data_IF_305973639197
#
_entry.id   IF_305973639197
#
_cell.length_a   1.000
_cell.length_b   1.000
_cell.length_c   1.000
_cell.angle_alpha   90.00
_cell.angle_beta   90.00
_cell.angle_gamma   90.00
#
_symmetry.space_group_name_H-M   'P 1'
#
loop_
_entity.id
_entity.type
_entity.pdbx_description
1 polymer ?
#
# COMPACT_ATOMS: atom_id res chain seq x y z
N UNK A 1 -49.07 -55.80 95.40
CA UNK A 1 -48.79 -54.43 96.46
C UNK A 1 -47.78 -53.83 95.85
N UNK A 2 -47.95 -52.28 95.58
CA UNK A 2 -47.25 -51.46 96.22
C UNK A 2 -45.41 -51.69 95.84
N UNK A 3 -44.89 -51.12 94.90
CA UNK A 3 -44.03 -49.91 94.98
C UNK A 3 -42.45 -49.68 95.21
N UNK A 4 -41.80 -48.98 94.27
CA UNK A 4 -40.93 -48.04 94.55
C UNK A 4 -39.23 -48.29 95.10
N UNK A 5 -38.33 -47.91 94.31
CA UNK A 5 -37.50 -47.19 94.10
C UNK A 5 -36.83 -46.61 93.11
N UNK A 6 -37.17 -45.45 92.97
CA UNK A 6 -36.41 -44.70 91.65
C UNK A 6 -34.81 -43.95 92.58
N UNK A 7 -33.94 -44.23 91.47
CA UNK A 7 -32.85 -43.37 92.27
C UNK A 7 -31.94 -42.46 90.97
N UNK A 8 -32.45 -40.96 91.22
CA UNK A 8 -31.63 -39.84 90.09
C UNK A 8 -30.36 -40.00 89.86
N UNK A 9 -29.66 -39.72 88.68
CA UNK A 9 -28.41 -39.38 87.71
C UNK A 9 -28.63 -37.98 87.52
N UNK A 10 -28.02 -36.73 87.77
CA UNK A 10 -28.05 -35.72 87.15
C UNK A 10 -26.90 -35.78 85.85
N UNK A 11 -27.67 -35.20 84.28
CA UNK A 11 -27.27 -34.95 83.45
C UNK A 11 -26.04 -33.32 83.83
N UNK A 12 -25.38 -33.75 82.68
CA UNK A 12 -23.96 -32.70 82.66
C UNK A 12 -24.51 -31.16 81.69
N UNK A 13 -24.45 -30.31 82.32
CA UNK A 13 -24.95 -29.11 82.23
C UNK A 13 -24.61 -28.45 80.98
N UNK A 14 -22.76 -29.65 80.26
CA UNK A 14 -22.41 -28.64 78.82
C UNK A 14 -22.00 -30.18 78.72
N UNK A 15 -22.27 -30.46 77.07
CA UNK A 15 -21.86 -29.22 76.19
C UNK A 15 -23.72 -28.44 75.89
N UNK A 16 -23.70 -27.06 76.06
CA UNK A 16 -24.63 -26.59 75.43
C UNK A 16 -24.90 -26.49 74.03
N UNK A 17 -25.94 -26.85 73.40
CA UNK A 17 -25.95 -27.11 71.96
C UNK A 17 -26.99 -25.97 71.60
N UNK A 18 -26.91 -25.04 70.55
CA UNK A 18 -27.91 -24.31 70.07
C UNK A 18 -28.33 -24.15 68.76
N UNK A 19 -29.46 -24.80 68.32
CA UNK A 19 -30.22 -25.14 67.26
C UNK A 19 -30.49 -23.70 66.54
N UNK A 20 -30.33 -23.86 65.48
CA UNK A 20 -31.61 -23.07 64.42
C UNK A 20 -31.89 -23.51 63.69
N UNK A 21 -33.11 -23.91 63.05
CA UNK A 21 -33.69 -25.28 62.05
C UNK A 21 -31.98 -26.10 61.73
N UNK A 22 -31.56 -25.75 60.49
CA UNK A 22 -30.31 -26.76 59.74
C UNK A 22 -29.29 -26.49 60.95
N UNK A 23 -28.51 -25.53 61.30
CA UNK A 23 -27.70 -25.06 61.97
C UNK A 23 -27.76 -25.59 63.35
N UNK A 24 -26.28 -25.90 63.43
CA UNK A 24 -26.10 -26.41 65.16
C UNK A 24 -24.58 -25.91 65.58
N UNK A 25 -25.03 -25.25 66.47
CA UNK A 25 -23.43 -24.12 67.14
C UNK A 25 -23.07 -24.69 68.52
N UNK A 26 -22.32 -25.14 69.58
CA UNK A 26 -22.38 -26.10 70.28
C UNK A 26 -21.24 -25.43 71.05
N UNK A 27 -21.62 -25.16 72.16
CA UNK A 27 -20.57 -24.32 73.60
C UNK A 27 -20.18 -25.26 74.72
N UNK A 28 -18.81 -25.36 74.93
CA UNK A 28 -18.42 -25.89 76.18
C UNK A 28 -18.01 -24.74 77.01
N UNK A 29 -17.82 -25.81 78.00
CA UNK A 29 -17.76 -25.04 79.56
C UNK A 29 -16.56 -25.65 79.86
N UNK A 30 -15.21 -24.46 79.66
CA UNK A 30 -13.45 -24.87 79.81
C UNK A 30 -13.28 -24.50 80.85
N UNK A 31 -12.82 -25.02 81.96
CA UNK A 31 -12.05 -24.55 83.21
C UNK A 31 -10.62 -23.62 82.98
N UNK A 32 -10.87 -22.44 83.60
CA UNK A 32 -9.47 -22.05 83.32
C UNK A 32 -8.91 -21.22 84.62
N UNK A 33 -7.90 -21.08 85.02
CA UNK A 33 -7.32 -20.95 86.28
C UNK A 33 -7.30 -19.20 86.56
N UNK A 34 -6.81 -18.64 85.44
CA UNK A 34 -6.48 -17.46 85.39
C UNK A 34 -7.89 -16.29 84.90
N UNK A 35 -9.34 -17.12 84.89
CA UNK A 35 -10.42 -16.09 84.90
C UNK A 35 -10.63 -15.66 86.03
N UNK A 36 -11.87 -14.60 86.41
CA UNK A 36 -12.48 -14.48 88.01
C UNK A 36 -13.27 -15.55 88.16
N UNK A 37 -14.01 -15.94 86.62
CA UNK A 37 -14.76 -16.80 87.14
C UNK A 37 -14.61 -18.45 87.36
N UNK A 38 -13.20 -18.38 87.08
CA UNK A 38 -12.45 -20.25 86.64
C UNK A 38 -12.80 -21.11 85.44
N UNK A 39 -13.93 -19.76 84.90
CA UNK A 39 -14.28 -20.57 83.40
C UNK A 39 -13.97 -19.68 82.32
N UNK A 40 -14.07 -20.35 81.09
CA UNK A 40 -14.19 -19.59 79.78
C UNK A 40 -15.09 -20.67 79.02
N UNK A 41 -15.63 -20.17 78.09
CA UNK A 41 -16.98 -21.05 77.24
C UNK A 41 -16.35 -20.74 75.99
N UNK A 42 -16.26 -21.83 75.11
CA UNK A 42 -15.38 -22.15 73.87
C UNK A 42 -16.54 -22.28 72.62
N UNK A 43 -17.20 -21.33 72.12
CA UNK A 43 -18.17 -21.64 70.69
C UNK A 43 -17.97 -21.97 69.79
N UNK A 44 -18.72 -23.43 68.82
CA UNK A 44 -17.70 -23.89 68.25
C UNK A 44 -18.84 -24.21 66.89
N UNK A 45 -18.64 -23.98 65.85
CA UNK A 45 -19.44 -24.21 64.55
C UNK A 45 -18.45 -24.69 63.35
N UNK A 46 -18.94 -25.27 62.57
CA UNK A 46 -18.74 -25.40 61.45
C UNK A 46 -18.80 -24.59 60.11
N UNK A 47 -18.06 -23.71 59.41
CA UNK A 47 -18.12 -22.86 58.62
C UNK A 47 -18.22 -23.38 57.51
N UNK A 48 -18.81 -22.34 56.10
CA UNK A 48 -19.11 -22.73 54.82
C UNK A 48 -18.14 -23.87 54.27
N UNK A 49 -16.68 -23.33 54.34
CA UNK A 49 -15.46 -24.39 53.83
C UNK A 49 -15.41 -25.89 54.98
N UNK A 50 -16.14 -26.02 55.07
CA UNK A 50 -16.20 -27.49 56.33
C UNK A 50 -15.53 -27.04 57.66
N UNK A 51 -14.58 -26.35 57.95
CA UNK A 51 -13.60 -26.01 58.66
C UNK A 51 -14.42 -25.49 59.75
N UNK A 52 -14.07 -26.22 61.38
CA UNK A 52 -14.38 -26.18 62.74
C UNK A 52 -13.23 -24.57 62.72
N UNK A 53 -14.44 -23.84 63.32
CA UNK A 53 -13.98 -22.73 63.80
C UNK A 53 -14.21 -22.72 65.54
N UNK A 54 -13.60 -21.63 66.26
CA UNK A 54 -14.17 -21.73 67.59
C UNK A 54 -13.54 -20.50 67.95
N UNK A 55 -14.23 -19.87 69.12
CA UNK A 55 -14.18 -18.74 69.63
C UNK A 55 -14.55 -18.82 71.14
N UNK A 56 -13.68 -18.33 71.89
CA UNK A 56 -13.51 -18.12 73.01
C UNK A 56 -13.88 -17.06 73.98
N UNK A 57 -14.78 -17.16 74.93
CA UNK A 57 -15.60 -15.97 75.80
C UNK A 57 -15.67 -16.32 77.31
N UNK A 58 -15.22 -15.10 77.96
CA UNK A 58 -15.27 -15.37 79.63
C UNK A 58 -16.66 -15.45 80.28
N UNK A 59 -17.99 -14.95 79.48
CA UNK A 59 -19.19 -14.70 79.80
C UNK A 59 -20.25 -15.98 79.28
N UNK A 60 -21.08 -16.43 80.06
CA UNK A 60 -22.12 -17.17 79.08
C UNK A 60 -23.12 -16.81 78.05
N UNK A 61 -23.49 -15.86 78.97
CA UNK A 61 -24.25 -14.95 77.99
C UNK A 61 -24.00 -14.50 76.65
N UNK A 62 -23.03 -13.82 76.70
CA UNK A 62 -21.85 -13.38 75.14
C UNK A 62 -21.91 -14.83 74.60
N UNK A 63 -21.59 -15.83 74.99
CA UNK A 63 -21.41 -16.94 74.23
C UNK A 63 -22.30 -17.89 73.95
N UNK A 64 -23.61 -17.67 74.55
CA UNK A 64 -25.03 -17.70 74.02
C UNK A 64 -25.40 -16.59 72.92
N UNK A 65 -25.42 -15.51 73.12
CA UNK A 65 -25.61 -14.31 72.08
C UNK A 65 -24.80 -14.80 70.85
N UNK A 66 -23.80 -14.91 71.02
CA UNK A 66 -22.41 -15.34 69.22
C UNK A 66 -23.50 -16.63 69.28
N UNK A 67 -23.91 -17.72 69.70
CA UNK A 67 -24.15 -18.69 69.65
C UNK A 67 -25.33 -18.77 68.75
N UNK A 68 -26.09 -18.12 68.92
CA UNK A 68 -27.50 -17.75 68.59
C UNK A 68 -27.66 -16.93 66.79
N UNK A 69 -26.69 -15.80 67.27
CA UNK A 69 -26.42 -14.87 66.08
C UNK A 69 -25.70 -15.93 64.69
N UNK A 70 -24.63 -17.28 64.99
CA UNK A 70 -23.98 -18.31 64.04
C UNK A 70 -25.27 -18.83 63.50
N UNK A 71 -25.67 -19.21 64.63
CA UNK A 71 -27.03 -20.52 64.52
C UNK A 71 -27.77 -20.14 63.41
N UNK A 72 -28.29 -18.60 63.31
CA UNK A 72 -29.19 -17.78 62.23
C UNK A 72 -28.32 -17.71 61.37
N UNK A 73 -27.00 -16.93 61.50
CA UNK A 73 -26.32 -16.91 59.97
C UNK A 73 -26.49 -17.89 59.27
N UNK A 74 -25.69 -19.08 59.89
CA UNK A 74 -25.75 -20.60 58.99
C UNK A 74 -26.67 -20.79 58.45
N UNK A 75 -27.83 -20.47 58.88
CA UNK A 75 -29.49 -21.19 58.84
C UNK A 75 -30.11 -20.20 57.39
N UNK A 76 -29.60 -18.62 57.44
CA UNK A 76 -29.79 -17.91 55.91
C UNK A 76 -29.78 -18.48 55.16
N UNK A 77 -28.74 -19.20 54.48
CA UNK A 77 -28.09 -19.72 53.60
C UNK A 77 -27.12 -18.83 52.69
N UNK A 78 -26.69 -17.62 53.34
CA UNK A 78 -26.07 -16.37 53.15
C UNK A 78 -24.48 -17.15 53.56
N UNK A 79 -24.47 -18.10 52.02
CA UNK A 79 -23.17 -18.67 51.94
C UNK A 79 -22.50 -17.54 50.97
N UNK A 80 -21.17 -17.27 50.79
CA UNK A 80 -20.56 -15.94 50.15
C UNK A 80 -21.11 -14.73 50.36
N UNK A 81 -20.99 -13.90 51.47
CA UNK A 81 -19.88 -12.93 51.63
C UNK A 81 -18.69 -13.51 52.45
N UNK A 82 -17.79 -13.52 51.35
CA UNK A 82 -16.22 -13.17 52.06
C UNK A 82 -16.40 -11.76 51.84
N UNK A 83 -15.62 -11.51 52.83
CA UNK A 83 -15.80 -9.79 53.59
C UNK A 83 -14.88 -9.19 52.24
N UNK A 84 -15.48 -8.69 50.94
CA UNK A 84 -14.70 -7.62 50.17
C UNK A 84 -13.79 -6.80 50.68
N UNK A 85 -12.67 -7.19 50.76
CA UNK A 85 -11.76 -5.74 51.34
C UNK A 85 -11.75 -4.73 50.65
N UNK A 86 -11.48 -3.40 51.52
CA UNK A 86 -11.99 -2.10 50.82
C UNK A 86 -11.46 -2.10 49.73
N UNK A 87 -10.30 -2.34 49.03
CA UNK A 87 -9.91 -2.22 48.31
C UNK A 87 -10.79 -2.77 46.79
N UNK A 88 -11.30 -4.06 47.00
CA UNK A 88 -12.25 -4.56 45.91
C UNK A 88 -13.53 -4.00 45.78
N UNK A 89 -13.96 -2.90 47.22
CA UNK A 89 -15.03 -2.25 47.42
C UNK A 89 -14.75 -1.26 46.36
N UNK A 90 -13.70 -0.47 46.78
CA UNK A 90 -13.68 0.86 45.93
C UNK A 90 -13.30 0.35 44.36
N UNK A 91 -12.54 -0.56 44.06
CA UNK A 91 -12.70 -0.66 42.19
C UNK A 91 -14.31 -1.01 41.92
N UNK A 92 -15.16 -1.89 42.67
CA UNK A 92 -16.57 -2.01 42.23
C UNK A 92 -17.13 -0.63 42.22
N UNK A 93 -16.98 0.37 43.18
CA UNK A 93 -18.14 1.34 43.26
C UNK A 93 -17.16 2.89 41.93
N UNK A 94 -15.49 2.42 41.55
CA UNK A 94 -14.89 2.78 40.10
C UNK A 94 -15.81 2.18 39.53
N UNK A 95 -16.15 0.88 39.32
CA UNK A 95 -16.31 0.27 38.01
C UNK A 95 -17.83 0.93 37.45
N UNK A 96 -18.68 1.40 38.54
CA UNK A 96 -20.34 1.34 38.57
C UNK A 96 -19.59 2.75 37.75
N UNK A 97 -18.95 4.06 38.42
CA UNK A 97 -18.82 4.82 37.57
C UNK A 97 -18.71 5.30 36.74
N UNK A 98 -17.98 4.13 36.20
CA UNK A 98 -17.24 3.81 34.58
C UNK A 98 -18.30 3.61 33.85
N UNK A 99 -19.24 2.50 33.73
CA UNK A 99 -20.38 1.88 33.13
C UNK A 99 -21.50 2.71 33.33
N UNK A 100 -21.94 3.94 34.47
CA UNK A 100 -23.00 4.78 34.44
C UNK A 100 -23.66 3.81 34.34
N UNK A 101 -25.08 4.18 33.16
CA UNK A 101 -26.51 3.51 32.81
C UNK A 101 -25.79 2.02 32.82
N UNK A 102 -25.08 1.70 32.58
CA UNK A 102 -25.09 -0.02 31.59
C UNK A 102 -24.57 -0.76 32.79
N UNK A 103 -25.07 -1.86 33.48
CA UNK A 103 -24.65 -2.87 34.70
C UNK A 103 -23.57 -3.48 34.30
N UNK A 104 -23.05 -3.44 35.38
CA UNK A 104 -21.54 -3.64 35.14
C UNK A 104 -21.35 -5.09 34.66
N UNK A 105 -22.11 -6.25 34.63
CA UNK A 105 -21.88 -7.42 34.43
C UNK A 105 -22.07 -7.29 32.64
N UNK A 106 -23.07 -6.84 32.29
CA UNK A 106 -23.28 -6.42 30.75
C UNK A 106 -21.95 -6.07 30.41
N UNK A 107 -21.86 -5.03 30.79
CA UNK A 107 -20.53 -4.24 30.12
C UNK A 107 -19.14 -5.29 30.06
N UNK A 108 -19.07 -6.01 30.79
CA UNK A 108 -17.64 -6.87 30.88
C UNK A 108 -18.20 -7.79 30.08
N UNK A 109 -19.11 -8.56 30.21
CA UNK A 109 -19.77 -9.54 28.59
C UNK A 109 -19.35 -8.92 27.53
N UNK A 110 -19.95 -7.83 27.15
CA UNK A 110 -19.69 -7.04 25.56
C UNK A 110 -18.21 -6.69 25.47
N UNK A 111 -17.34 -6.49 26.19
CA UNK A 111 -15.74 -6.46 26.24
C UNK A 111 -15.61 -7.33 26.04
N UNK A 112 -15.23 -8.60 26.44
CA UNK A 112 -15.22 -10.19 26.47
C UNK A 112 -15.03 -10.58 25.05
N UNK A 113 -16.77 -10.33 24.80
CA UNK A 113 -16.85 -10.57 23.15
C UNK A 113 -16.52 -9.99 22.20
N UNK A 114 -16.00 -8.10 22.57
CA UNK A 114 -15.12 -7.37 21.45
C UNK A 114 -13.54 -7.92 21.83
N UNK A 115 -13.10 -8.11 22.83
CA UNK A 115 -11.99 -8.67 22.85
C UNK A 115 -11.21 -10.24 21.93
N UNK A 116 -12.30 -10.84 22.09
CA UNK A 116 -12.52 -12.13 21.62
C UNK A 116 -12.02 -11.73 19.84
N UNK A 117 -12.80 -11.44 19.86
CA UNK A 117 -13.69 -10.94 18.17
C UNK A 117 -12.42 -9.97 17.13
N UNK A 118 -11.60 -9.20 18.35
CA UNK A 118 -10.48 -8.46 17.72
C UNK A 118 -8.96 -9.16 18.22
N UNK A 119 -8.96 -9.92 19.11
CA UNK A 119 -7.44 -10.58 19.47
C UNK A 119 -6.96 -9.91 20.44
N UNK A 120 -8.06 -8.99 21.15
CA UNK A 120 -7.59 -7.74 22.15
C UNK A 120 -7.49 -6.22 21.37
N UNK A 121 -7.96 -6.35 20.43
CA UNK A 121 -7.67 -4.71 19.43
C UNK A 121 -8.99 -4.18 19.92
N UNK A 122 -9.41 -3.80 20.76
CA UNK A 122 -10.78 -3.42 20.69
C UNK A 122 -10.75 -1.91 20.28
N UNK A 123 -10.11 -1.14 20.58
CA UNK A 123 -9.90 0.36 20.83
C UNK A 123 -9.79 0.26 19.15
N UNK A 124 -8.34 -0.04 18.55
CA UNK A 124 -8.46 0.72 17.39
C UNK A 124 -9.16 -0.88 16.40
N UNK A 125 -9.82 -1.54 16.64
CA UNK A 125 -11.05 -1.65 15.81
C UNK A 125 -12.14 -0.79 15.99
N UNK A 126 -12.53 -0.19 17.24
CA UNK A 126 -14.03 0.91 17.74
C UNK A 126 -13.10 2.27 16.62
N UNK A 127 -11.90 2.36 16.90
CA UNK A 127 -11.78 3.65 16.11
C UNK A 127 -11.91 3.53 14.19
N UNK A 128 -11.29 2.24 14.24
CA UNK A 128 -11.48 1.80 12.20
C UNK A 128 -13.10 1.91 11.77
N UNK A 129 -13.71 1.23 13.23
CA UNK A 129 -15.09 1.42 12.69
C UNK A 129 -15.63 2.95 12.69
N UNK A 130 -15.33 3.80 14.08
CA UNK A 130 -15.66 5.25 13.62
C UNK A 130 -15.05 6.04 12.28
N UNK A 131 -14.00 5.71 12.04
CA UNK A 131 -13.33 6.50 10.84
C UNK A 131 -14.20 5.90 9.87
N UNK A 132 -14.78 4.71 9.62
CA UNK A 132 -15.36 4.12 8.66
C UNK A 132 -17.21 4.94 8.33
N UNK A 133 -17.51 4.92 9.73
CA UNK A 133 -19.20 5.03 10.02
C UNK A 133 -19.39 6.77 10.60
N UNK A 134 -18.48 7.68 10.84
CA UNK A 134 -18.75 8.72 11.77
C UNK A 134 -17.79 9.92 10.92
N UNK A 135 -17.32 9.88 9.76
CA UNK A 135 -16.89 10.57 8.89
C UNK A 135 -18.55 10.96 8.14
N UNK A 136 -18.91 12.02 8.56
CA UNK A 136 -19.83 13.07 7.95
C UNK A 136 -19.37 13.20 6.27
N UNK A 137 -19.32 12.13 5.25
CA UNK A 137 -18.45 12.06 4.30
C UNK A 137 -19.42 12.80 3.62
N UNK A 138 -18.88 13.69 2.63
CA UNK A 138 -19.45 14.98 1.81
C UNK A 138 -20.01 14.13 0.11
N UNK A 139 -21.00 14.31 0.32
CA UNK A 139 -21.72 13.57 -0.97
C UNK A 139 -21.23 14.34 -2.04
N UNK A 140 -20.26 13.83 -3.08
CA UNK A 140 -19.86 14.63 -4.44
C UNK A 140 -20.66 13.21 -5.33
N UNK A 141 -20.94 14.51 -6.09
CA UNK A 141 -21.14 13.29 -7.91
C UNK A 141 -19.80 12.93 -8.75
N UNK A 142 -19.99 12.34 -9.50
CA UNK A 142 -18.56 11.77 -10.00
C UNK A 142 -18.24 12.86 -11.16
N UNK A 143 -19.18 13.24 -11.72
CA UNK A 143 -18.80 14.82 -12.73
C UNK A 143 -18.44 15.81 -11.84
N UNK A 144 -18.77 16.24 -11.21
CA UNK A 144 -18.55 17.11 -9.90
C UNK A 144 -17.09 16.54 -9.38
N UNK A 145 -16.61 15.35 -9.25
CA UNK A 145 -15.59 14.49 -8.94
C UNK A 145 -14.45 15.16 -9.64
N UNK A 146 -14.75 14.64 -10.57
CA UNK A 146 -13.97 14.41 -12.10
C UNK A 146 -13.45 15.84 -12.29
N UNK A 147 -14.48 16.80 -12.81
CA UNK A 147 -14.12 18.37 -12.64
C UNK A 147 -12.89 18.61 -11.43
N UNK A 148 -13.61 18.27 -10.04
CA UNK A 148 -12.39 19.02 -9.28
C UNK A 148 -11.11 18.95 -8.93
N UNK A 149 -11.05 17.13 -9.60
CA UNK A 149 -9.55 16.70 -9.59
C UNK A 149 -8.76 17.09 -11.27
N UNK A 150 -9.66 17.79 -12.11
CA UNK A 150 -8.66 18.15 -13.24
C UNK A 150 -8.50 19.18 -13.25
N UNK A 151 -9.46 20.56 -12.42
CA UNK A 151 -9.11 21.71 -11.87
C UNK A 151 -8.07 21.36 -11.14
N UNK A 152 -7.70 20.86 -10.07
CA UNK A 152 -6.39 20.63 -9.43
C UNK A 152 -5.41 20.87 -10.08
N UNK A 153 -5.62 19.68 -11.00
CA UNK A 153 -4.35 19.21 -11.87
C UNK A 153 -3.76 20.35 -12.64
N UNK A 154 -4.61 20.69 -13.06
CA UNK A 154 -4.28 22.05 -14.05
C UNK A 154 -3.62 23.27 -12.93
N UNK A 155 -4.49 23.60 -11.72
CA UNK A 155 -3.04 24.34 -11.18
C UNK A 155 -1.91 23.81 -10.59
N UNK A 156 -1.85 22.92 -10.61
CA UNK A 156 -0.61 22.46 -10.04
C UNK A 156 0.77 21.95 -11.24
N UNK A 157 0.52 23.30 -12.34
CA UNK A 157 0.81 23.23 -13.99
C UNK A 157 1.29 21.31 -14.73
N UNK A 158 0.31 20.88 -13.89
CA UNK A 158 0.04 19.45 -14.87
C UNK A 158 -0.68 19.21 -16.04
N UNK A 159 -0.09 18.26 -17.07
CA UNK A 159 -0.79 18.43 -18.38
C UNK A 159 -1.89 17.48 -18.07
N UNK A 160 -3.00 18.08 -18.04
CA UNK A 160 -3.96 16.91 -17.43
C UNK A 160 -4.54 16.43 -18.96
N UNK A 161 -4.18 16.89 -20.28
CA UNK A 161 -5.03 16.75 -21.50
C UNK A 161 -4.18 15.50 -21.96
N UNK A 162 -2.72 15.28 -21.71
CA UNK A 162 -2.51 13.60 -21.91
C UNK A 162 -2.48 12.55 -20.92
N UNK A 163 -2.50 13.68 -19.89
CA UNK A 163 -2.49 11.96 -18.34
C UNK A 163 -4.08 11.64 -18.09
N UNK A 164 -5.31 12.48 -18.34
CA UNK A 164 -6.34 11.60 -17.68
C UNK A 164 -7.38 11.75 -18.55
N UNK A 165 -7.64 12.91 -20.20
CA UNK A 165 -8.25 13.11 -20.92
C UNK A 165 -9.18 11.66 -21.32
N UNK A 166 -7.79 10.35 -21.94
CA UNK A 166 -8.72 9.59 -22.17
C UNK A 166 -9.20 8.51 -21.09
N UNK A 167 -9.38 8.76 -19.61
CA UNK A 167 -10.04 8.07 -18.47
C UNK A 167 -11.11 8.46 -18.33
N UNK A 168 -10.66 9.69 -17.59
CA UNK A 168 -11.83 10.16 -16.35
C UNK A 168 -13.19 10.95 -16.97
N UNK A 169 -13.28 11.70 -18.08
CA UNK A 169 -14.63 11.82 -19.13
C UNK A 169 -15.15 11.01 -19.14
N UNK A 170 -14.75 9.62 -19.66
CA UNK A 170 -15.80 8.26 -20.35
C UNK A 170 -16.13 7.50 -18.75
N UNK A 171 -15.19 7.56 -17.67
CA UNK A 171 -15.44 7.26 -16.66
C UNK A 171 -16.69 8.18 -15.55
N UNK A 172 -16.86 9.85 -15.84
CA UNK A 172 -17.59 10.32 -15.31
C UNK A 172 -19.16 10.26 -16.87
N UNK A 173 -19.15 10.01 -17.62
CA UNK A 173 -20.34 9.88 -18.15
C UNK A 173 -20.60 8.48 -18.07
N UNK A 174 -19.87 7.14 -17.62
CA UNK A 174 -20.39 5.94 -16.97
C UNK A 174 -21.16 5.56 -16.13
N UNK A 175 -20.67 7.05 -14.91
CA UNK A 175 -21.32 6.99 -13.68
C UNK A 175 -21.45 8.16 -13.06
N UNK A 176 -22.31 9.05 -14.34
CA UNK A 176 -22.78 10.21 -14.14
C UNK A 176 -24.33 10.03 -13.09
N UNK A 177 -24.20 11.24 -12.17
CA UNK A 177 -25.34 11.57 -11.39
C UNK A 177 -24.87 10.17 -9.90
N UNK A 178 -24.03 9.73 -10.06
CA UNK A 178 -23.61 8.39 -8.74
C UNK A 178 -23.00 9.52 -7.79
N UNK A 179 -22.80 8.67 -6.63
CA UNK A 179 -21.98 9.45 -5.79
C UNK A 179 -20.60 8.72 -5.34
N UNK A 180 -19.48 9.30 -5.85
CA UNK A 180 -18.25 8.94 -5.36
C UNK A 180 -17.91 7.56 -4.51
N UNK A 181 -18.49 7.79 -3.27
CA UNK A 181 -18.50 6.98 -2.15
C UNK A 181 -19.31 5.03 -2.51
N UNK A 182 -19.92 5.62 -3.90
CA UNK A 182 -21.05 4.38 -3.85
C UNK A 182 -20.29 3.78 -5.10
N UNK A 183 -19.54 4.24 -5.33
CA UNK A 183 -18.62 3.32 -6.51
C UNK A 183 -17.98 1.90 -5.95
N UNK A 184 -17.89 0.86 -6.83
CA UNK A 184 -17.87 -0.04 -6.24
C UNK A 184 -16.40 -0.92 -6.70
N UNK A 185 -15.50 -1.63 -6.26
CA UNK A 185 -14.60 -2.17 -6.65
C UNK A 185 -14.99 -3.17 -8.04
N UNK A 186 -16.21 -3.52 -7.99
CA UNK A 186 -16.56 -4.60 -9.07
C UNK A 186 -17.08 -3.89 -9.87
N UNK A 187 -17.73 -2.61 -9.75
CA UNK A 187 -18.14 -1.78 -10.94
C UNK A 187 -17.39 -1.31 -11.80
N UNK A 188 -15.16 -0.74 -10.83
CA UNK A 188 -14.87 0.13 -11.67
C UNK A 188 -13.78 -1.21 -12.25
N UNK A 189 -14.17 -2.69 -11.93
CA UNK A 189 -13.10 -3.73 -12.53
C UNK A 189 -14.35 -4.13 -13.65
N UNK A 190 -15.37 -3.78 -13.96
CA UNK A 190 -16.35 -4.08 -14.99
C UNK A 190 -16.10 -2.98 -16.09
N UNK A 191 -16.19 -1.94 -15.43
CA UNK A 191 -15.68 -0.83 -16.21
C UNK A 191 -14.14 -0.76 -17.36
N UNK A 192 -13.33 -1.08 -16.14
CA UNK A 192 -12.32 -1.23 -17.08
C UNK A 192 -12.37 -2.65 -17.67
N UNK A 193 -12.88 -3.62 -17.75
CA UNK A 193 -12.78 -4.49 -18.43
C UNK A 193 -13.20 -4.35 -19.59
N UNK A 194 -14.48 -3.70 -19.94
CA UNK A 194 -15.61 -3.66 -20.85
C UNK A 194 -14.60 -2.23 -21.78
N UNK A 195 -13.71 -1.71 -21.30
CA UNK A 195 -13.56 0.34 -21.75
C UNK A 195 -12.32 -0.53 -22.66
N UNK A 196 -11.56 -1.50 -21.77
CA UNK A 196 -10.00 -1.65 -22.50
C UNK A 196 -9.42 -3.25 -22.36
N UNK A 197 -9.43 -3.90 -23.67
CA UNK A 197 -9.42 -4.97 -24.12
C UNK A 197 -7.89 -5.72 -23.73
N UNK A 198 -6.76 -4.37 -24.00
CA UNK A 198 -5.23 -4.59 -23.96
C UNK A 198 -4.88 -5.02 -22.09
N UNK A 199 -4.29 -5.23 -21.84
CA UNK A 199 -3.62 -5.26 -20.46
C UNK A 199 -2.56 -4.03 -20.22
N UNK A 200 -1.49 -3.80 -21.03
CA UNK A 200 -1.01 -2.90 -20.53
C UNK A 200 -1.66 -1.44 -20.63
N UNK A 201 -3.37 -1.07 -21.40
CA UNK A 201 -4.34 -0.45 -21.42
C UNK A 201 -4.70 -0.09 -20.43
N UNK A 202 -5.33 -1.42 -20.20
CA UNK A 202 -6.28 -1.25 -19.10
C UNK A 202 -5.51 -1.05 -17.84
N UNK A 203 -4.45 -1.46 -17.34
CA UNK A 203 -3.58 -0.97 -16.25
C UNK A 203 -2.76 0.33 -16.06
N UNK A 204 -2.83 0.97 -17.64
CA UNK A 204 -2.65 2.17 -17.42
C UNK A 204 -4.15 3.24 -17.23
N UNK A 205 -5.40 3.08 -17.24
CA UNK A 205 -6.32 3.73 -17.11
C UNK A 205 -6.68 3.16 -15.44
N UNK A 206 -6.43 2.36 -14.53
CA UNK A 206 -6.48 1.68 -13.78
C UNK A 206 -5.45 2.35 -12.69
N UNK A 207 -4.21 2.45 -13.48
CA UNK A 207 -3.67 3.78 -12.36
C UNK A 207 -3.92 5.13 -12.50
N UNK A 208 -4.71 5.68 -13.27
CA UNK A 208 -5.60 7.17 -13.15
C UNK A 208 -6.38 7.15 -12.33
N UNK A 209 -7.28 6.04 -12.55
CA UNK A 209 -8.60 5.85 -11.31
C UNK A 209 -7.76 5.72 -10.32
N UNK A 210 -7.12 4.67 -9.76
CA UNK A 210 -6.86 4.70 -8.29
C UNK A 210 -5.72 6.23 -7.79
N UNK A 211 -5.31 6.73 -8.79
CA UNK A 211 -4.47 8.46 -8.56
C UNK A 211 -5.89 9.42 -8.23
N UNK A 212 -6.82 9.14 -8.93
CA UNK A 212 -7.91 9.83 -8.65
C UNK A 212 -8.77 9.85 -7.84
N UNK A 213 -9.28 8.25 -7.47
CA UNK A 213 -9.68 7.77 -6.24
C UNK A 213 -8.97 8.13 -4.95
N UNK A 214 -7.88 8.24 -4.79
CA UNK A 214 -6.70 8.34 -3.57
C UNK A 214 -6.78 10.27 -3.46
N UNK A 215 -7.13 10.98 -4.33
CA UNK A 215 -7.12 12.25 -4.36
C UNK A 215 -8.69 12.44 -3.53
N UNK A 216 -9.73 11.72 -3.89
CA UNK A 216 -11.10 12.19 -3.50
C UNK A 216 -11.32 11.77 -2.21
N UNK A 217 -10.11 10.72 -1.38
CA UNK A 217 -9.81 10.66 -0.45
C UNK A 217 -8.92 11.20 0.85
N UNK A 218 -8.08 12.27 0.18
CA UNK A 218 -7.46 12.98 0.81
C UNK A 218 -8.32 14.79 0.98
N UNK A 219 -9.08 14.58 -0.30
CA UNK A 219 -10.17 15.49 0.47
C UNK A 219 -11.16 15.42 0.46
N UNK A 220 -11.52 14.08 1.55
CA UNK A 220 -12.20 13.67 2.43
C UNK A 220 -13.89 13.25 1.87
N UNK A 221 -14.09 12.92 0.70
CA UNK A 221 -14.92 12.18 0.26
C UNK A 221 -14.97 10.57 0.27
N UNK A 222 -13.60 10.10 0.39
CA UNK A 222 -13.90 8.81 0.60
C UNK A 222 -13.10 8.47 1.93
N UNK A 223 -13.14 7.21 2.84
CA UNK A 223 -13.04 7.09 3.86
C UNK A 223 -11.28 6.82 4.01
N UNK A 224 -11.30 7.68 5.10
CA UNK A 224 -9.59 8.27 5.04
C UNK A 224 -8.58 7.42 5.13
N UNK A 225 -9.01 6.29 5.80
CA UNK A 225 -8.16 4.91 6.87
C UNK A 225 -8.36 4.03 6.19
N UNK A 226 -9.11 4.19 5.12
CA UNK A 226 -8.93 2.97 4.13
C UNK A 226 -8.74 2.40 2.67
N UNK A 227 -8.11 1.83 2.30
CA UNK A 227 -8.19 1.45 0.87
C UNK A 227 -9.33 1.92 -0.27
N UNK A 228 -9.35 2.73 -1.04
CA UNK A 228 -10.15 3.00 -1.95
C UNK A 228 -10.59 2.14 -2.94
N UNK A 229 -12.00 2.10 -3.58
CA UNK A 229 -12.71 0.84 -4.36
C UNK A 229 -11.39 0.91 -5.98
N UNK A 230 -11.02 1.34 -5.97
CA UNK A 230 -9.71 1.34 -7.07
C UNK A 230 -8.61 1.23 -6.94
N UNK A 231 -8.23 1.08 -5.90
CA UNK A 231 -7.17 0.42 -5.17
C UNK A 231 -7.31 -1.16 -5.37
N UNK A 232 -8.18 -1.20 -4.80
CA UNK A 232 -9.09 -3.05 -4.50
C UNK A 232 -8.85 -3.63 -5.82
N UNK A 233 -8.88 -3.05 -6.92
CA UNK A 233 -9.38 -3.66 -8.33
C UNK A 233 -8.21 -4.07 -8.54
N UNK A 234 -7.59 -5.41 -9.73
CA UNK A 234 -7.08 -6.32 -10.09
C UNK A 234 -6.66 -5.25 -11.09
N UNK A 235 -5.07 -6.30 -11.39
CA UNK A 235 -4.41 -5.55 -12.50
C UNK A 235 -4.29 -6.63 -13.34
N UNK A 236 -4.08 -6.35 -14.16
CA UNK A 236 -4.24 -7.41 -15.45
C UNK A 236 -2.84 -7.94 -15.74
N UNK A 237 -2.60 -9.08 -15.87
CA UNK A 237 -1.37 -9.84 -16.69
C UNK A 237 -1.34 -9.13 -18.05
N UNK A 238 0.16 -8.64 -17.53
CA UNK A 238 0.68 -8.34 -18.83
C UNK A 238 2.04 -9.01 -19.59
N UNK A 239 2.02 -9.55 -20.59
CA UNK A 239 2.88 -10.36 -21.20
C UNK A 239 3.78 -9.76 -21.05
N UNK A 240 5.15 -10.22 -21.57
CA UNK A 240 6.48 -9.89 -21.60
C UNK A 240 6.00 -9.44 -23.19
N UNK A 241 6.61 -8.06 -23.41
CA UNK A 241 6.42 -7.50 -24.60
C UNK A 241 8.02 -7.39 -24.97
N UNK A 242 7.80 -8.92 -26.50
CA UNK A 242 9.07 -8.60 -27.29
C UNK A 242 9.40 -7.61 -28.14
N UNK A 243 10.32 -6.55 -27.45
CA UNK A 243 10.00 -5.41 -28.59
C UNK A 243 11.11 -5.49 -29.80
N UNK A 244 10.33 -4.75 -31.10
CA UNK A 244 10.41 -4.98 -32.51
C UNK A 244 12.09 -4.29 -32.46
N UNK A 245 12.76 -4.70 -33.40
CA UNK A 245 14.36 -3.98 -33.70
C UNK A 245 13.95 -4.33 -35.12
N UNK A 246 15.12 -3.73 -35.87
CA UNK A 246 15.67 -3.63 -37.28
C UNK A 246 17.16 -3.42 -37.04
N UNK A 247 17.53 -4.23 -38.62
CA UNK A 247 18.62 -4.78 -38.48
C UNK A 247 19.84 -3.67 -39.81
N UNK A 248 20.98 -3.29 -39.65
CA UNK A 248 21.84 -2.64 -39.94
C UNK A 248 21.46 -2.22 -41.40
N UNK A 249 21.28 -3.71 -42.38
CA UNK A 249 20.96 -3.40 -43.11
C UNK A 249 19.66 -2.54 -43.86
N UNK A 250 18.53 -3.15 -42.99
CA UNK A 250 17.17 -2.30 -43.08
C UNK A 250 17.46 -0.81 -42.93
N UNK A 251 17.98 -0.88 -41.83
CA UNK A 251 18.63 0.83 -41.09
C UNK A 251 19.61 1.70 -42.61
N UNK A 252 20.74 0.67 -43.21
CA UNK A 252 20.84 1.58 -44.08
C UNK A 252 20.39 1.87 -45.95
N UNK A 253 19.40 1.18 -45.75
CA UNK A 253 18.83 0.73 -47.29
C UNK A 253 17.58 2.33 -46.48
N UNK A 254 16.95 2.36 -45.26
CA UNK A 254 16.18 3.33 -44.69
C UNK A 254 16.53 4.76 -45.40
N UNK A 255 17.94 5.15 -44.65
CA UNK A 255 18.81 6.12 -44.42
C UNK A 255 19.19 6.75 -45.86
N UNK A 256 19.70 5.79 -46.85
CA UNK A 256 20.26 6.07 -48.16
C UNK A 256 18.97 6.58 -48.84
N UNK A 257 17.60 5.82 -48.46
CA UNK A 257 16.57 6.14 -49.43
C UNK A 257 15.47 7.79 -48.36
N UNK A 258 15.93 8.21 -47.40
CA UNK A 258 15.44 9.18 -46.76
C UNK A 258 16.71 10.23 -47.16
N UNK A 259 17.96 9.93 -46.89
CA UNK A 259 18.77 11.17 -47.84
C UNK A 259 18.16 11.66 -49.13
N UNK A 260 18.00 10.63 -50.06
CA UNK A 260 17.63 11.03 -51.70
C UNK A 260 16.53 11.52 -51.97
N UNK A 261 14.80 10.87 -51.03
CA UNK A 261 14.04 11.21 -51.64
C UNK A 261 13.48 12.37 -50.31
N UNK A 262 13.85 12.35 -48.85
CA UNK A 262 13.20 13.34 -48.01
C UNK A 262 14.29 14.07 -46.85
N UNK A 263 15.24 14.31 -47.50
CA UNK A 263 16.34 14.87 -47.03
C UNK A 263 16.36 15.51 -45.62
N UNK A 264 15.11 16.49 -45.53
CA UNK A 264 14.59 17.02 -44.25
C UNK A 264 13.85 15.84 -43.16
N UNK A 265 14.10 14.73 -42.96
CA UNK A 265 13.94 14.01 -42.07
C UNK A 265 15.74 13.10 -41.64
N UNK A 266 16.45 13.50 -42.47
CA UNK A 266 17.55 12.54 -42.39
C UNK A 266 18.47 12.76 -40.75
N UNK A 267 18.84 13.77 -40.55
CA UNK A 267 18.66 14.19 -39.03
C UNK A 267 17.88 13.58 -38.00
N UNK A 268 16.41 13.53 -38.20
CA UNK A 268 16.02 12.95 -36.99
C UNK A 268 15.80 11.14 -37.11
N UNK A 269 16.10 10.63 -38.19
CA UNK A 269 16.38 9.52 -38.38
C UNK A 269 17.83 9.08 -38.05
N UNK A 270 18.83 9.76 -37.46
CA UNK A 270 20.39 9.40 -37.42
C UNK A 270 20.08 9.68 -36.03
N UNK A 271 19.36 10.93 -35.13
CA UNK A 271 19.23 11.13 -33.99
C UNK A 271 18.30 9.77 -33.28
N UNK A 272 17.55 8.94 -34.18
CA UNK A 272 16.91 7.62 -33.69
C UNK A 272 17.76 6.76 -33.64
N UNK A 273 18.73 6.35 -34.32
CA UNK A 273 19.01 5.32 -34.62
C UNK A 273 20.56 5.39 -34.45
N UNK A 274 21.58 6.06 -34.02
CA UNK A 274 22.86 6.10 -33.93
C UNK A 274 22.92 7.09 -32.58
N UNK A 275 21.69 7.77 -32.23
CA UNK A 275 21.77 8.43 -30.93
C UNK A 275 20.59 8.01 -29.88
N UNK A 276 19.93 6.75 -30.19
CA UNK A 276 19.09 6.28 -29.47
C UNK A 276 17.76 7.24 -28.68
N UNK A 277 18.05 8.06 -29.08
CA UNK A 277 17.07 9.55 -28.59
C UNK A 277 15.93 9.14 -28.75
N UNK A 278 14.64 9.47 -27.60
CA UNK A 278 13.04 9.14 -27.21
C UNK A 278 12.98 10.16 -28.81
N UNK A 279 11.73 9.72 -29.04
CA UNK A 279 11.02 10.41 -30.08
C UNK A 279 10.59 11.84 -29.94
N UNK A 280 10.14 11.98 -28.21
CA UNK A 280 9.57 13.55 -27.98
C UNK A 280 10.65 14.10 -27.75
N UNK A 281 11.87 13.52 -27.54
CA UNK A 281 13.47 14.57 -27.06
C UNK A 281 13.82 14.77 -28.62
N UNK A 282 13.88 14.21 -29.92
CA UNK A 282 14.34 14.22 -31.02
C UNK A 282 13.33 15.22 -31.81
N UNK A 283 11.70 15.37 -31.62
CA UNK A 283 10.95 16.05 -32.03
C UNK A 283 10.88 17.81 -31.62
N UNK A 284 11.46 17.72 -30.64
CA UNK A 284 11.79 19.17 -29.70
C UNK A 284 13.27 19.57 -29.57
N UNK A 285 13.91 18.93 -30.22
CA UNK A 285 15.51 19.45 -30.86
C UNK A 285 15.91 19.72 -31.55
N UNK A 286 16.63 21.26 -31.31
CA UNK A 286 16.88 22.05 -31.85
C UNK A 286 18.49 22.13 -32.38
N UNK A 287 19.17 22.37 -33.75
CA UNK A 287 20.45 22.09 -34.19
C UNK A 287 21.71 23.02 -33.06
N UNK A 288 21.29 23.66 -32.11
CA UNK A 288 22.37 24.92 -31.46
C UNK A 288 22.38 23.46 -30.22
N UNK A 289 22.01 22.96 -30.20
CA UNK A 289 21.91 21.16 -29.01
C UNK A 289 22.64 20.49 -29.79
N UNK A 290 23.11 20.51 -30.78
CA UNK A 290 23.72 19.53 -31.82
C UNK A 290 25.16 19.98 -32.29
N UNK A 291 26.18 19.44 -31.28
CA UNK A 291 27.99 19.91 -31.62
C UNK A 291 28.41 18.91 -32.39
N UNK A 292 28.56 18.68 -33.44
CA UNK A 292 29.02 17.82 -34.57
C UNK A 292 30.97 18.07 -34.25
N UNK A 293 31.37 19.39 -34.13
CA UNK A 293 32.60 19.34 -33.93
C UNK A 293 33.12 18.86 -32.30
N UNK A 294 32.21 19.12 -31.19
CA UNK A 294 32.39 18.23 -30.08
C UNK A 294 31.94 16.90 -29.75
N UNK A 295 31.26 16.41 -30.89
CA UNK A 295 30.86 15.23 -31.29
C UNK A 295 29.65 14.43 -30.08
N UNK A 296 28.72 15.15 -29.70
CA UNK A 296 27.61 15.19 -29.06
C UNK A 296 26.31 16.03 -29.63
N UNK A 297 25.32 15.03 -28.67
CA UNK A 297 23.98 16.09 -28.41
C UNK A 297 23.63 16.63 -27.34
N UNK A 298 23.11 17.60 -26.89
CA UNK A 298 22.78 18.05 -25.49
C UNK A 298 21.15 17.44 -25.95
N UNK A 299 20.80 16.78 -24.45
CA UNK A 299 19.14 16.62 -24.34
C UNK A 299 18.98 17.35 -23.22
N UNK A 300 18.32 18.73 -23.61
CA UNK A 300 18.02 19.69 -21.78
C UNK A 300 16.31 19.40 -21.81
N UNK A 301 15.52 18.72 -22.44
CA UNK A 301 14.18 18.26 -21.76
C UNK A 301 13.77 16.64 -22.05
N UNK A 302 14.56 16.01 -20.53
CA UNK A 302 13.92 14.47 -20.28
C UNK A 302 12.85 14.36 -20.17
N UNK A 303 12.06 13.71 -20.18
CA UNK A 303 11.13 13.13 -19.13
C UNK A 303 11.25 12.75 -17.54
N UNK A 304 10.08 12.91 -16.79
CA UNK A 304 10.45 13.16 -15.31
C UNK A 304 11.21 11.69 -14.38
N UNK A 305 11.98 11.60 -13.83
CA UNK A 305 12.50 10.73 -13.87
C UNK A 305 13.82 9.90 -14.52
N UNK A 306 14.17 10.50 -15.56
CA UNK A 306 15.41 10.28 -16.29
C UNK A 306 16.24 11.55 -16.17
N UNK A 307 17.64 11.25 -16.88
CA UNK A 307 18.61 12.49 -16.47
C UNK A 307 18.21 13.54 -16.97
N UNK A 308 17.86 14.45 -16.68
CA UNK A 308 17.56 15.53 -17.49
C UNK A 308 17.96 16.60 -18.28
N UNK A 309 19.16 16.13 -18.24
CA UNK A 309 20.48 17.15 -18.82
C UNK A 309 21.80 15.95 -19.38
N UNK A 310 21.63 15.58 -20.33
CA UNK A 310 22.19 14.25 -20.79
C UNK A 310 23.15 14.82 -22.05
N UNK A 311 24.24 14.35 -22.24
CA UNK A 311 25.30 14.37 -23.15
C UNK A 311 24.87 13.20 -24.37
N UNK A 312 24.45 12.79 -25.49
CA UNK A 312 24.76 11.73 -26.14
C UNK A 312 25.81 11.71 -27.38
N UNK A 313 26.67 10.91 -26.96
CA UNK A 313 28.13 10.97 -28.11
C UNK A 313 27.56 10.41 -28.99
N UNK A 314 28.18 11.28 -30.10
CA UNK A 314 28.23 10.80 -31.64
C UNK A 314 29.22 10.13 -31.81
N UNK A 315 28.88 9.00 -32.48
CA UNK A 315 30.05 8.32 -33.75
C UNK A 315 30.09 9.20 -34.80
N UNK A 316 31.51 8.68 -35.34
CA UNK A 316 32.10 8.85 -36.67
C UNK A 316 30.67 8.84 -37.79
N UNK A 317 30.08 7.67 -37.91
CA UNK A 317 29.37 7.65 -38.95
C UNK A 317 28.31 8.52 -38.64
N UNK A 318 27.46 8.71 -37.87
CA UNK A 318 26.68 9.70 -37.26
C UNK A 318 26.67 11.10 -37.80
N UNK A 319 28.05 11.52 -37.36
CA UNK A 319 28.16 13.15 -37.86
C UNK A 319 28.35 12.43 -39.12
N UNK A 320 28.92 12.10 -39.95
CA UNK A 320 28.89 11.86 -41.24
C UNK A 320 27.58 12.39 -42.56
N UNK A 321 26.65 11.13 -41.45
CA UNK A 321 25.32 11.78 -42.20
C UNK A 321 24.55 12.88 -41.52
N UNK A 322 24.71 13.40 -40.48
CA UNK A 322 24.59 15.14 -40.40
C UNK A 322 24.92 15.91 -41.13
N UNK A 323 26.10 15.83 -41.39
CA UNK A 323 26.78 16.26 -42.01
C UNK A 323 26.54 17.09 -43.61
N UNK A 324 25.53 16.00 -44.31
CA UNK A 324 24.72 15.66 -45.31
C UNK A 324 22.96 16.48 -45.11
N UNK A 325 23.16 16.83 -44.11
CA UNK A 325 21.53 17.10 -43.43
C UNK A 325 21.60 18.78 -44.56
N UNK A 326 20.63 19.15 -44.96
CA UNK A 326 20.38 20.42 -45.72
C UNK A 326 20.52 21.52 -45.30
N UNK A 327 19.82 21.58 -44.21
CA UNK A 327 19.88 22.92 -43.05
C UNK A 327 20.14 22.01 -42.07
N UNK A 328 20.94 22.94 -41.05
CA UNK A 328 21.61 22.86 -39.63
C UNK A 328 21.42 23.90 -38.82
N UNK A 329 20.09 24.40 -39.13
CA UNK A 329 19.59 25.47 -38.32
C UNK A 329 18.22 25.33 -37.53
N UNK A 330 18.14 26.42 -36.59
CA UNK A 330 16.90 25.99 -36.26
C UNK A 330 16.49 24.65 -35.26
N UNK A 331 15.18 24.01 -35.62
CA UNK A 331 14.94 22.91 -35.22
C UNK A 331 14.91 21.85 -36.10
N UNK A 332 14.97 20.65 -35.52
CA UNK A 332 15.63 19.44 -36.27
C UNK A 332 14.26 19.08 -37.17
N UNK A 333 13.26 19.06 -36.57
CA UNK A 333 12.13 18.37 -36.84
C UNK A 333 11.26 19.61 -37.34
N UNK A 334 10.82 20.86 -38.07
CA UNK A 334 10.33 21.75 -38.05
C UNK A 334 8.81 21.78 -38.63
N UNK A 335 8.25 21.67 -37.74
CA UNK A 335 6.45 21.95 -37.98
C UNK A 335 5.83 20.33 -37.89
N UNK A 336 7.00 19.52 -37.40
CA UNK A 336 5.52 18.44 -36.60
C UNK A 336 6.31 17.51 -35.92
N UNK A 337 5.27 16.80 -34.83
CA UNK A 337 5.46 16.03 -33.74
C UNK A 337 5.25 14.73 -34.51
N UNK A 338 5.37 14.02 -35.50
CA UNK A 338 5.23 12.73 -35.84
C UNK A 338 6.24 12.14 -37.01
N UNK A 339 7.32 13.13 -37.14
CA UNK A 339 8.62 12.80 -37.95
C UNK A 339 9.09 11.50 -38.01
N UNK A 340 9.42 10.71 -36.93
CA UNK A 340 9.78 9.68 -36.49
C UNK A 340 8.37 8.21 -37.38
N UNK A 341 7.32 8.86 -36.91
CA UNK A 341 5.98 7.93 -37.00
C UNK A 341 6.26 7.74 -38.87
N UNK A 342 6.17 8.93 -39.18
CA UNK A 342 6.58 9.03 -40.74
C UNK A 342 7.47 8.46 -41.53
N UNK A 343 9.18 8.54 -40.80
CA UNK A 343 10.13 7.84 -41.60
C UNK A 343 9.41 6.47 -41.58
N UNK A 344 8.90 5.39 -40.41
CA UNK A 344 8.54 4.38 -40.30
C UNK A 344 7.38 4.37 -41.35
N UNK A 345 6.29 5.13 -41.54
CA UNK A 345 5.79 4.32 -42.49
C UNK A 345 5.81 4.32 -44.14
N UNK A 346 6.93 5.67 -44.19
CA UNK A 346 7.51 6.08 -45.40
C UNK A 346 8.46 4.57 -45.91
N UNK A 347 9.27 3.78 -44.26
CA UNK A 347 10.23 3.07 -44.81
C UNK A 347 9.07 1.81 -45.34
N UNK A 348 8.20 1.79 -44.37
CA UNK A 348 7.00 0.21 -44.50
C UNK A 348 6.47 0.01 -45.48
N UNK A 349 5.97 1.39 -46.31
CA UNK A 349 5.51 1.80 -47.59
C UNK A 349 6.92 1.17 -49.03
N UNK A 350 8.29 1.35 -48.53
CA UNK A 350 8.81 0.50 -49.49
C UNK A 350 9.17 -0.82 -48.95
N UNK A 351 8.73 -1.57 -47.98
CA UNK A 351 8.84 -2.85 -48.39
C UNK A 351 9.56 -3.03 -47.06
N UNK A 352 10.29 -2.18 -46.23
CA UNK A 352 10.94 -2.64 -44.93
C UNK A 352 10.00 -2.73 -43.64
N UNK A 353 10.50 -3.56 -42.76
CA UNK A 353 10.14 -3.98 -41.91
C UNK A 353 10.56 -3.16 -40.84
N UNK A 354 9.79 -2.37 -40.31
CA UNK A 354 9.90 -1.40 -39.19
C UNK A 354 9.20 -1.36 -37.89
N UNK A 355 9.09 -2.38 -37.22
CA UNK A 355 8.34 -2.50 -35.70
C UNK A 355 8.47 -1.02 -35.09
N UNK A 356 7.57 -1.49 -34.19
CA UNK A 356 7.03 0.00 -33.17
C UNK A 356 8.65 0.43 -32.37
N UNK A 357 8.85 1.76 -32.31
CA UNK A 357 9.77 2.17 -31.62
C UNK A 357 11.43 1.69 -32.29
N UNK A 358 11.51 0.80 -33.20
CA UNK A 358 12.66 -0.22 -33.47
C UNK A 358 13.78 0.34 -33.53
N UNK A 359 14.19 1.81 -34.36
CA UNK A 359 15.61 2.92 -34.35
C UNK A 359 15.87 2.65 -32.58
N UNK A 360 15.16 3.44 -31.92
CA UNK A 360 15.68 3.60 -30.65
C UNK A 360 16.21 1.86 -29.75
N UNK A 361 14.87 1.10 -30.32
CA UNK A 361 15.03 -0.28 -29.66
C UNK A 361 17.11 -1.14 -30.26
N UNK A 362 16.57 -0.77 -31.57
CA UNK A 362 18.07 -1.08 -32.16
C UNK A 362 19.36 -0.81 -31.81
N UNK A 363 19.18 0.63 -31.49
CA UNK A 363 20.31 1.23 -31.04
C UNK A 363 20.70 1.09 -29.40
N UNK A 364 19.90 0.55 -28.64
CA UNK A 364 19.93 0.13 -27.10
C UNK A 364 20.43 -1.37 -27.52
N UNK A 365 19.91 -2.22 -28.27
CA UNK A 365 20.18 -3.61 -28.27
C UNK A 365 21.75 -3.49 -28.42
N UNK A 366 21.89 -2.91 -29.82
CA UNK A 366 23.40 -2.88 -30.93
C UNK A 366 24.42 -2.22 -29.38
N UNK A 367 24.00 -1.51 -29.14
CA UNK A 367 25.15 -0.39 -28.12
C UNK A 367 25.53 -1.57 -27.16
N UNK A 368 24.63 -2.03 -26.66
CA UNK A 368 24.78 -2.77 -25.68
C UNK A 368 25.59 -4.47 -26.21
N UNK A 369 25.14 -4.87 -27.36
CA UNK A 369 26.10 -5.95 -27.80
C UNK A 369 27.55 -5.53 -28.21
N UNK A 370 27.73 -4.19 -28.80
CA UNK A 370 28.79 -4.11 -29.31
C UNK A 370 29.66 -3.35 -28.10
N UNK A 371 29.17 -2.95 -26.36
CA UNK A 371 30.17 -2.59 -25.69
C UNK A 371 29.99 -3.24 -24.19
N UNK A 372 29.10 -4.09 -24.43
CA UNK A 372 28.68 -4.24 -22.94
C UNK A 372 28.69 -3.34 -22.19
N UNK A 373 28.83 -2.34 -22.49
CA UNK A 373 28.25 -0.85 -21.15
C UNK A 373 26.97 -0.72 -21.19
N UNK A 374 26.19 -1.29 -19.90
CA UNK A 374 25.04 -1.23 -19.83
C UNK A 374 24.60 0.28 -19.32
N UNK A 375 25.18 0.46 -18.61
CA UNK A 375 24.97 1.77 -17.42
C UNK A 375 25.09 3.40 -18.03
N UNK A 376 26.26 3.29 -19.11
CA UNK A 376 26.38 3.86 -19.91
C UNK A 376 25.29 4.57 -21.49
N UNK A 377 24.92 3.05 -21.85
CA UNK A 377 23.65 2.63 -22.98
C UNK A 377 22.63 3.76 -22.30
N UNK A 378 22.47 2.99 -21.10
CA UNK A 378 21.21 3.31 -20.29
C UNK A 378 21.12 5.19 -19.78
N UNK A 379 22.38 5.62 -19.36
CA UNK A 379 22.46 7.18 -19.78
C UNK A 379 22.44 8.08 -21.07
N UNK A 380 23.32 7.48 -22.09
CA UNK A 380 22.92 8.23 -23.45
C UNK A 380 21.05 7.53 -23.90
N UNK A 381 20.96 6.61 -23.64
CA UNK A 381 19.21 6.72 -24.59
C UNK A 381 18.32 7.17 -23.23
N UNK A 382 18.94 7.68 -22.31
CA UNK A 382 18.10 7.79 -21.23
C UNK A 382 17.14 6.89 -20.32
N UNK A 383 17.40 5.81 -20.42
CA UNK A 383 16.44 4.53 -20.26
C UNK A 383 17.31 3.88 -18.34
N UNK A 384 16.63 2.91 -17.98
CA UNK A 384 17.01 2.51 -16.69
C UNK A 384 18.08 1.45 -17.21
N UNK A 385 19.10 0.98 -16.67
CA UNK A 385 19.79 -0.67 -16.41
C UNK A 385 18.87 -1.70 -16.49
N UNK A 386 18.12 -1.56 -15.89
CA UNK A 386 16.77 -2.17 -15.15
C UNK A 386 15.77 -3.11 -16.47
N UNK A 387 15.71 -1.14 -16.83
CA UNK A 387 14.75 -1.75 -18.28
C UNK A 387 15.61 -2.44 -19.63
N UNK A 388 16.83 -2.17 -19.20
CA UNK A 388 17.93 -3.03 -20.66
C UNK A 388 17.64 -4.41 -20.15
N UNK A 389 18.29 -4.70 -19.25
CA UNK A 389 17.79 -6.09 -18.63
C UNK A 389 16.81 -6.79 -18.86
N UNK A 390 15.47 -5.96 -19.10
CA UNK A 390 14.48 -6.74 -18.48
C UNK A 390 14.21 -7.23 -20.18
N UNK A 391 14.43 -6.19 -20.94
CA UNK A 391 14.04 -6.19 -22.61
C UNK A 391 14.97 -6.50 -23.64
N UNK A 392 16.01 -6.44 -23.80
CA UNK A 392 17.59 -5.98 -24.55
C UNK A 392 18.05 -6.72 -24.52
N UNK A 393 18.37 -7.55 -23.41
CA UNK A 393 19.72 -8.77 -23.53
C UNK A 393 19.50 -9.92 -24.52
N UNK A 394 20.39 -10.00 -25.29
CA UNK A 394 20.14 -11.60 -26.25
C UNK A 394 19.89 -11.45 -27.27
N UNK A 395 19.73 -9.94 -27.84
CA UNK A 395 18.68 -10.00 -29.32
C UNK A 395 19.65 -10.15 -30.51
N UNK A 396 20.80 -9.68 -30.20
CA UNK A 396 21.84 -9.04 -31.05
C UNK A 396 23.04 -9.68 -30.80
N UNK A 397 23.93 -9.89 -31.89
CA UNK A 397 25.29 -10.00 -31.46
C UNK A 397 26.87 -9.14 -31.19
N UNK A 398 27.58 -9.39 -30.62
CA UNK A 398 28.82 -7.89 -30.70
C UNK A 398 29.11 -7.52 -32.23
N UNK A 399 29.28 -8.75 -33.25
CA UNK A 399 29.08 -8.22 -34.39
C UNK A 399 28.19 -7.11 -35.05
N UNK A 400 26.53 -7.88 -35.06
CA UNK A 400 26.06 -6.99 -35.40
C UNK A 400 25.71 -5.56 -34.63
N UNK A 401 26.07 -5.99 -33.90
CA UNK A 401 25.91 -4.50 -33.00
C UNK A 401 27.04 -3.64 -33.26
N UNK A 402 28.18 -3.89 -33.35
CA UNK A 402 29.29 -3.52 -34.53
C UNK A 402 28.98 -2.67 -35.38
N UNK A 403 28.74 -3.54 -36.47
CA UNK A 403 27.47 -3.46 -38.06
C UNK A 403 26.74 -1.66 -38.22
N UNK A 404 25.74 -1.82 -36.74
CA UNK A 404 25.10 -0.65 -36.39
C UNK A 404 25.78 0.57 -36.94
N UNK A 405 26.56 0.34 -36.38
CA UNK A 405 27.39 1.04 -35.59
C UNK A 405 28.75 2.01 -36.89
N UNK A 406 28.63 1.34 -37.92
CA UNK A 406 29.33 1.51 -39.39
C UNK A 406 28.31 1.93 -40.19
N UNK A 407 26.98 1.81 -40.17
CA UNK A 407 26.06 2.33 -41.32
C UNK A 407 26.21 3.56 -41.77
N UNK A 408 27.58 3.69 -42.59
CA UNK A 408 27.85 5.42 -43.27
C UNK A 408 27.09 5.33 -44.15
N UNK A 409 27.60 6.96 -44.70
CA UNK A 409 26.66 7.15 -46.14
C UNK A 409 27.55 6.72 -47.54
N UNK A 410 29.06 6.92 -47.03
CA UNK A 410 29.72 5.87 -48.35
C UNK A 410 29.49 4.49 -48.22
N UNK A 411 29.89 3.77 -49.68
CA UNK A 411 29.38 2.26 -50.15
C UNK A 411 30.66 1.81 -49.65
N UNK A 412 30.93 0.78 -49.18
CA UNK A 412 31.77 -0.40 -49.17
C UNK A 412 32.19 -0.62 -50.20
N UNK A 413 33.45 0.37 -50.17
CA UNK A 413 34.53 0.81 -51.16
C UNK A 413 35.51 1.79 -51.40
N UNK A 414 34.76 2.62 -51.08
CA UNK A 414 35.24 4.81 -50.85
C UNK A 414 36.51 4.50 -49.85
N UNK A 415 37.72 4.45 -50.03
CA UNK A 415 38.39 4.29 -48.96
C UNK A 415 38.51 6.11 -48.63
N UNK A 416 38.91 6.15 -47.44
CA UNK A 416 39.45 7.45 -47.46
C UNK A 416 40.72 7.68 -47.51
N UNK A 417 40.46 9.01 -48.76
CA UNK A 417 42.43 9.47 -48.58
C UNK A 417 42.31 10.54 -47.32
N UNK A 418 43.19 10.05 -46.83
CA UNK A 418 43.85 10.93 -45.81
C UNK A 418 43.94 12.16 -45.92
N UNK A 419 43.73 13.48 -45.46
CA UNK A 419 43.76 14.77 -45.44
C UNK A 419 45.45 15.49 -44.64
N UNK A 420 46.62 15.11 -45.54
CA UNK A 420 47.44 15.75 -44.68
C UNK A 420 47.41 17.11 -44.19
N UNK A 421 47.75 17.56 -43.29
CA UNK A 421 47.52 18.61 -42.37
C UNK A 421 48.23 19.91 -43.08
N UNK A 422 47.44 20.92 -44.05
CA UNK A 422 48.42 22.37 -44.60
C UNK A 422 49.04 22.83 -43.00
N UNK A 423 50.25 22.78 -42.82
CA UNK A 423 51.17 23.21 -42.13
C UNK A 423 50.49 25.13 -42.31
N UNK A 424 50.11 25.89 -41.76
CA UNK A 424 50.64 27.23 -41.71
C UNK A 424 51.85 27.70 -41.33
N UNK A 425 52.30 28.04 -42.38
CA UNK A 425 53.44 29.40 -41.92
C UNK A 425 53.07 30.87 -41.35
#
# INVERSE_FOLDING_TARGET
>A
MSCIKVMSKKKSEFPLIIKHRNATVTIYKIRRKDTSTGFIYSVSWIDANRKRIQKQLVKLADAKALAREKAEFLSSGRQEAADLDRSQLEELVFAKRITKDIPLLSAIQEWKKAYEMTGGNIIPAAQAWQDMNNTKMRKLKVEEAVKMFMDAKLKEGREVKTSYRLTLPRFSTDFEGSYISRISTLQIQEWLNRNFGHPATRNSHRKRLVTFFRYMRAQGFLPRNAQTEAELTSRAKEDALDIGITDAVTYRKLLKFIQDRHPHYLAALVLAGHCGMRRNEIHNQNWNDVSLERKFVRVSAAKPGTPAKRLVTLCDTAIEWLMLCPSRIGEVCPGTTLVIDRIRFIGKKNGLDLPANCFRHSYISCRVAATGEIDRTALEAGTSAKMIHKHYRELVTPEEGTEWFEVGPRDEGEKVVSFEGISTK
#
